data_IF_317267339086
#
_entry.id   IF_317267339086
#
_cell.length_a   1.000
_cell.length_b   1.000
_cell.length_c   1.000
_cell.angle_alpha   90.00
_cell.angle_beta   90.00
_cell.angle_gamma   90.00
#
_symmetry.space_group_name_H-M   'P 1'
#
loop_
_entity.id
_entity.type
_entity.pdbx_description
1 polymer ?
#
# COMPACT_ATOMS: atom_id res chain seq x y z
N UNK A 1 9.83 5.26 -33.09
CA UNK A 1 9.69 4.71 -31.78
C UNK A 1 8.43 4.88 -30.95
N UNK A 2 6.98 5.05 -30.91
CA UNK A 2 5.95 5.16 -30.64
C UNK A 2 6.50 4.59 -29.21
N UNK A 3 6.28 5.93 -28.34
CA UNK A 3 6.06 5.79 -26.70
C UNK A 3 5.00 5.51 -26.66
N UNK A 4 4.45 4.06 -26.33
CA UNK A 4 3.11 3.43 -25.35
C UNK A 4 3.05 4.13 -23.72
N UNK A 5 4.48 4.48 -22.89
CA UNK A 5 4.42 5.47 -22.07
C UNK A 5 3.45 6.30 -22.11
N UNK A 6 3.82 7.07 -22.65
CA UNK A 6 2.67 8.77 -22.54
C UNK A 6 0.67 8.59 -22.77
N UNK A 7 0.85 7.23 -23.52
CA UNK A 7 -0.78 6.83 -23.48
C UNK A 7 -1.32 6.81 -22.61
N UNK A 8 -0.74 5.40 -21.78
CA UNK A 8 -0.75 4.69 -20.54
C UNK A 8 -1.10 5.17 -19.65
N UNK A 9 -0.20 6.49 -19.36
CA UNK A 9 -0.08 7.85 -18.05
C UNK A 9 -1.67 8.85 -18.42
N UNK A 10 -2.36 9.10 -19.43
CA UNK A 10 -3.04 10.26 -19.98
C UNK A 10 -4.51 8.85 -19.38
N UNK A 11 -4.55 7.82 -20.31
CA UNK A 11 -5.51 7.12 -19.45
C UNK A 11 -5.94 7.30 -18.35
N UNK A 12 -4.69 6.40 -17.74
CA UNK A 12 -5.03 6.38 -16.32
C UNK A 12 -5.50 7.79 -15.61
N UNK A 13 -4.60 8.96 -15.37
CA UNK A 13 -5.07 10.20 -15.45
C UNK A 13 -6.79 10.45 -15.57
N UNK A 14 -7.33 10.16 -16.85
CA UNK A 14 -8.70 10.70 -17.32
C UNK A 14 -9.09 9.84 -16.30
N UNK A 15 -9.24 8.13 -15.75
CA UNK A 15 -9.82 7.32 -15.17
C UNK A 15 -9.42 7.91 -13.61
N UNK A 16 -8.99 8.37 -13.22
CA UNK A 16 -8.75 9.24 -11.79
C UNK A 16 -9.36 10.06 -11.79
N UNK A 17 -9.49 10.77 -12.59
CA UNK A 17 -10.59 12.07 -13.14
C UNK A 17 -11.59 12.03 -12.76
N UNK A 18 -12.42 11.29 -13.90
CA UNK A 18 -13.53 10.14 -13.37
C UNK A 18 -13.77 10.18 -12.43
N UNK A 19 -13.25 9.30 -11.37
CA UNK A 19 -13.26 8.82 -10.32
C UNK A 19 -13.94 10.04 -9.22
N UNK A 20 -12.50 10.79 -9.00
CA UNK A 20 -12.81 11.54 -8.76
C UNK A 20 -13.65 12.84 -8.14
N UNK A 21 -14.13 12.91 -9.62
CA UNK A 21 -15.19 14.09 -10.06
C UNK A 21 -16.43 13.58 -9.48
N UNK A 22 -16.43 12.20 -9.24
CA UNK A 22 -18.12 11.47 -8.60
C UNK A 22 -17.94 11.36 -7.13
N UNK A 23 -16.65 11.73 -6.76
CA UNK A 23 -16.84 11.68 -5.23
C UNK A 23 -17.17 12.75 -4.38
N UNK A 24 -18.18 12.74 -3.59
CA UNK A 24 -18.08 14.04 -2.32
C UNK A 24 -16.68 14.30 -1.72
N UNK A 25 -16.81 15.65 -0.71
CA UNK A 25 -15.47 16.12 -0.23
C UNK A 25 -15.35 14.79 0.83
N UNK A 26 -16.51 14.63 1.76
CA UNK A 26 -16.48 13.64 2.60
C UNK A 26 -15.79 12.63 2.27
N UNK A 27 -16.17 12.31 0.96
CA UNK A 27 -15.03 10.73 0.50
C UNK A 27 -13.72 11.21 -0.09
N UNK A 28 -13.50 11.66 -0.49
CA UNK A 28 -12.27 12.48 -0.69
C UNK A 28 -11.22 12.40 0.39
N UNK A 29 -11.90 13.31 1.32
CA UNK A 29 -10.81 13.27 2.45
C UNK A 29 -10.45 11.77 3.57
N UNK A 30 -12.09 11.26 3.60
CA UNK A 30 -11.61 9.99 4.25
C UNK A 30 -10.81 8.71 3.58
N UNK A 31 -10.65 8.91 1.99
CA UNK A 31 -9.70 8.22 1.21
C UNK A 31 -8.33 8.70 1.56
N UNK A 32 -8.08 10.31 2.37
CA UNK A 32 -6.92 10.44 2.74
C UNK A 32 -6.27 9.81 4.48
N UNK A 33 -7.62 9.25 4.95
CA UNK A 33 -7.04 9.06 6.19
C UNK A 33 -7.14 7.23 5.98
N UNK A 34 -6.61 6.61 6.64
CA UNK A 34 -7.06 4.99 6.70
C UNK A 34 -8.48 4.65 7.15
N UNK A 35 -8.96 3.18 7.15
CA UNK A 35 -9.91 2.44 7.79
C UNK A 35 -9.61 1.72 8.98
N UNK A 36 -8.36 1.53 8.66
CA UNK A 36 -7.39 0.41 9.69
C UNK A 36 -5.69 1.09 9.60
N UNK A 37 -5.31 1.08 10.69
CA UNK A 37 -3.84 1.15 10.47
C UNK A 37 -2.83 0.84 9.66
N UNK A 38 -3.53 -0.07 8.91
CA UNK A 38 -2.85 -0.88 7.34
C UNK A 38 -3.68 -0.53 6.36
N UNK A 39 -5.12 -0.67 6.23
CA UNK A 39 -6.39 -0.44 5.11
C UNK A 39 -6.31 0.97 4.56
N UNK A 40 -6.88 0.95 3.54
CA UNK A 40 -7.32 2.14 3.25
C UNK A 40 -9.02 1.82 3.13
N UNK A 41 -9.81 3.15 2.86
CA UNK A 41 -11.35 2.79 2.54
C UNK A 41 -11.50 2.85 1.32
N UNK A 42 -12.30 1.57 0.95
CA UNK A 42 -13.12 1.11 -0.48
C UNK A 42 -14.29 2.20 -0.43
N UNK A 43 -14.50 2.45 -1.27
CA UNK A 43 -15.60 3.27 -2.12
C UNK A 43 -16.87 2.20 -3.48
N UNK A 44 -17.26 0.86 -3.21
CA UNK A 44 -17.69 0.05 -3.93
C UNK A 44 -18.72 0.65 -5.15
N UNK A 45 -19.54 1.49 -4.78
CA UNK A 45 -19.89 2.38 -5.88
C UNK A 45 -19.53 3.31 -6.54
N UNK A 46 -18.30 3.54 -6.53
CA UNK A 46 -17.07 4.06 -7.44
C UNK A 46 -15.71 3.13 -7.92
N UNK A 47 -15.86 2.02 -7.44
CA UNK A 47 -14.82 1.00 -8.03
C UNK A 47 -13.75 1.26 -7.65
N UNK A 48 -13.47 2.27 -6.33
CA UNK A 48 -12.13 1.97 -5.94
C UNK A 48 -12.68 0.98 -4.50
N UNK A 49 -11.08 -0.18 -4.69
CA UNK A 49 -11.25 -0.80 -3.89
C UNK A 49 -10.85 -0.08 -2.40
N UNK A 50 -10.75 -1.21 -1.18
CA UNK A 50 -9.57 -1.62 -0.67
C UNK A 50 -8.33 -1.93 -0.98
N UNK A 51 -7.17 -1.02 0.00
CA UNK A 51 -6.11 -1.78 -0.53
C UNK A 51 -5.28 -2.10 1.37
N UNK A 52 -5.17 -3.25 1.08
CA UNK A 52 -4.31 -3.64 2.51
C UNK A 52 -2.80 -3.04 2.13
N UNK A 53 -2.23 -2.69 3.21
CA UNK A 53 -0.62 -2.41 3.07
C UNK A 53 -0.16 -3.41 4.37
N UNK A 54 0.95 -3.42 4.43
CA UNK A 54 2.40 -4.17 5.62
C UNK A 54 3.13 -3.67 5.67
N UNK A 55 3.89 -3.49 6.50
CA UNK A 55 4.86 -3.20 6.95
C UNK A 55 6.53 -4.46 7.32
N UNK A 56 7.36 -4.17 7.10
CA UNK A 56 8.41 -5.15 7.57
C UNK A 56 10.16 -4.71 7.30
N UNK A 57 10.60 -4.66 8.17
CA UNK A 57 12.09 -3.90 8.37
C UNK A 57 13.28 -5.53 8.07
N UNK A 58 12.79 -6.30 7.82
CA UNK A 58 13.34 -7.35 7.31
C UNK A 58 12.63 -8.58 6.64
N UNK A 59 11.79 -7.97 5.62
CA UNK A 59 10.88 -8.78 5.46
C UNK A 59 9.37 -8.53 5.65
N UNK A 60 8.70 -9.09 4.76
CA UNK A 60 6.80 -8.69 5.06
C UNK A 60 6.32 -9.16 6.12
N UNK A 61 5.68 -7.95 7.22
CA UNK A 61 5.07 -8.28 8.29
C UNK A 61 3.63 -8.13 8.31
N UNK A 62 2.88 -8.95 8.13
CA UNK A 62 1.75 -8.93 8.22
C UNK A 62 0.99 -9.44 9.93
N UNK A 63 0.26 -8.84 10.13
CA UNK A 63 -0.50 -9.92 11.86
C UNK A 63 -1.67 -10.06 11.18
N UNK A 64 -1.87 -11.31 12.07
CA UNK A 64 -3.07 -11.96 11.93
C UNK A 64 -4.27 -10.91 12.83
N UNK A 65 -5.64 -11.85 12.17
CA UNK A 65 -6.37 -11.16 12.42
C UNK A 65 -6.78 -10.74 13.89
N UNK A 66 -7.15 -9.87 14.48
CA UNK A 66 -7.32 -9.33 15.85
C UNK A 66 -5.97 -9.18 16.58
N UNK A 67 -4.95 -9.07 15.80
CA UNK A 67 -3.54 -8.95 16.88
C UNK A 67 -3.37 -6.98 16.20
N UNK A 68 -2.92 -6.51 17.49
CA UNK A 68 -2.81 -5.16 17.30
C UNK A 68 -1.37 -4.65 16.71
N UNK A 69 -1.79 -3.48 15.94
CA UNK A 69 -0.59 -2.66 15.09
C UNK A 69 0.78 -2.68 15.98
N UNK A 70 1.12 -2.43 17.09
CA UNK A 70 1.86 -2.58 17.93
C UNK A 70 3.59 -3.79 17.63
N UNK A 71 2.74 -4.67 16.91
CA UNK A 71 3.28 -5.66 16.53
C UNK A 71 4.10 -6.80 17.80
N UNK A 72 3.22 -6.52 18.44
CA UNK A 72 3.14 -7.22 19.99
C UNK A 72 2.25 -8.95 19.58
N UNK A 73 1.65 -8.69 18.75
CA UNK A 73 0.64 -10.10 18.55
C UNK A 73 1.41 -11.09 17.11
N UNK A 74 0.63 -12.23 17.18
CA UNK A 74 1.22 -12.95 16.31
C UNK A 74 1.15 -12.48 14.96
N UNK A 75 2.55 -12.83 14.16
CA UNK A 75 1.88 -12.68 12.86
C UNK A 75 2.30 -13.63 11.81
N UNK A 76 1.48 -13.51 10.77
CA UNK A 76 1.67 -14.73 10.04
C UNK A 76 2.87 -15.23 9.38
N UNK A 77 3.51 -16.21 8.81
CA UNK A 77 4.78 -16.63 8.46
C UNK A 77 5.55 -15.89 6.93
N UNK A 78 6.61 -15.47 7.33
CA UNK A 78 7.38 -14.48 5.69
C UNK A 78 8.67 -14.70 6.02
N UNK A 79 8.87 -14.83 4.53
CA UNK A 79 10.24 -15.04 4.64
C UNK A 79 10.93 -13.77 5.11
N UNK A 80 12.07 -14.04 6.26
CA UNK A 80 12.62 -13.03 7.29
C UNK A 80 14.16 -12.82 6.30
N UNK A 81 14.60 -11.74 5.61
CA UNK A 81 15.66 -11.73 5.49
C UNK A 81 16.68 -10.84 6.23
N UNK A 82 18.18 -11.02 6.04
CA UNK A 82 19.41 -10.57 7.16
C UNK A 82 19.08 -9.05 7.27
N UNK A 83 18.99 -8.50 8.60
CA UNK A 83 19.14 -7.42 8.93
C UNK A 83 19.81 -6.32 8.03
N UNK A 84 19.53 -5.20 8.14
CA UNK A 84 20.30 -4.47 7.29
C UNK A 84 21.80 -3.96 8.19
N UNK A 85 22.44 -3.87 9.54
CA UNK A 85 23.06 -4.42 10.18
C UNK A 85 23.80 -5.22 9.76
N UNK A 86 23.51 -6.42 9.26
CA UNK A 86 23.87 -7.89 9.03
C UNK A 86 24.68 -7.54 7.26
N UNK A 87 23.87 -6.81 6.58
CA UNK A 87 24.28 -6.73 5.28
C UNK A 87 24.98 -5.55 4.76
N UNK A 88 25.14 -4.49 6.15
CA UNK A 88 26.35 -3.72 5.64
C UNK A 88 27.77 -4.29 6.26
N UNK A 89 27.60 -5.19 7.09
CA UNK A 89 29.11 -5.66 7.68
C UNK A 89 29.50 -7.15 6.52
N UNK A 90 28.74 -7.07 5.58
CA UNK A 90 29.74 -7.92 4.50
C UNK A 90 30.64 -7.05 3.42
N UNK A 91 30.75 -5.80 3.36
CA UNK A 91 31.59 -4.40 2.81
C UNK A 91 31.01 -4.70 1.45
N UNK A 92 30.35 -5.14 0.68
CA UNK A 92 30.42 -5.62 -0.59
C UNK A 92 29.31 -4.41 -0.98
N UNK A 93 29.13 -3.46 -1.85
CA UNK A 93 28.78 -2.90 -2.36
C UNK A 93 27.80 -2.78 -3.61
N UNK A 94 27.79 -4.14 -3.54
CA UNK A 94 26.65 -4.78 -4.79
C UNK A 94 25.75 -5.37 -4.55
#
# INVERSE_FOLDING_TARGET
MNDKSTDAHGELDARVGSVLGKMSLEQKCALLSGATAFGTRAFPGLGVPELQFSDGPHGLRHQAEGANHLGIGGSLPATCFPTAVTVANTWNPE
#
